data_IF_097446130567
#
_entry.id   IF_097446130567
#
_cell.length_a   1.000
_cell.length_b   1.000
_cell.length_c   1.000
_cell.angle_alpha   90.00
_cell.angle_beta   90.00
_cell.angle_gamma   90.00
#
_symmetry.space_group_name_H-M   'P 1'
#
loop_
_entity.id
_entity.type
_entity.pdbx_description
1 polymer ?
#
# COMPACT_ATOMS: atom_id res chain seq x y z
N UNK A 1 8.87 -4.72 15.82
CA UNK A 1 8.39 -3.16 15.21
C UNK A 1 7.04 -2.82 16.12
N UNK A 2 6.61 -2.83 16.64
CA UNK A 2 5.59 -2.53 17.17
C UNK A 2 5.39 -1.37 18.12
N UNK A 3 6.60 -0.76 18.33
CA UNK A 3 6.78 0.39 19.14
C UNK A 3 7.77 1.32 18.38
N UNK A 4 9.11 1.11 17.90
CA UNK A 4 9.89 2.38 17.45
C UNK A 4 9.65 3.23 16.11
N UNK A 5 9.22 2.96 15.52
CA UNK A 5 8.16 3.12 14.28
C UNK A 5 7.09 4.28 14.55
N UNK A 6 6.52 4.48 15.53
CA UNK A 6 5.37 5.02 16.05
C UNK A 6 6.30 6.34 17.07
N UNK A 7 7.20 6.76 17.12
CA UNK A 7 8.08 7.63 18.18
C UNK A 7 8.75 8.37 18.14
N UNK A 8 9.16 8.76 16.25
CA UNK A 8 9.49 9.54 15.29
C UNK A 8 10.81 9.42 14.99
N UNK A 9 11.40 7.74 14.94
CA UNK A 9 12.67 7.65 14.72
C UNK A 9 12.38 7.06 13.70
N UNK A 10 12.72 8.20 12.69
CA UNK A 10 13.09 7.72 10.62
C UNK A 10 13.52 6.11 10.79
N UNK A 11 12.41 5.71 9.74
CA UNK A 11 12.81 4.01 9.18
C UNK A 11 14.08 3.18 9.28
N UNK A 12 14.93 4.20 9.36
CA UNK A 12 16.12 2.91 9.48
C UNK A 12 16.72 3.08 10.92
N UNK A 13 17.27 1.29 10.85
CA UNK A 13 18.30 1.41 11.41
C UNK A 13 19.62 2.29 11.35
N UNK A 14 20.27 2.70 12.15
CA UNK A 14 20.91 4.12 12.00
C UNK A 14 21.85 4.06 11.35
N UNK A 15 22.68 2.94 11.21
CA UNK A 15 24.02 2.46 10.61
C UNK A 15 23.59 1.25 9.68
N UNK A 16 24.86 1.53 8.51
CA UNK A 16 24.86 0.29 7.99
C UNK A 16 24.67 -1.26 8.44
N UNK A 17 24.01 -2.23 7.99
CA UNK A 17 24.50 -3.29 8.52
C UNK A 17 25.53 -3.93 8.01
N UNK A 18 26.49 -4.69 8.99
CA UNK A 18 27.30 -5.08 8.28
C UNK A 18 27.46 -6.55 8.63
N UNK A 19 26.99 -7.06 9.32
CA UNK A 19 26.92 -8.72 9.54
C UNK A 19 26.00 -8.87 10.36
N UNK A 20 25.10 -10.31 10.31
CA UNK A 20 23.82 -11.01 10.84
C UNK A 20 24.05 -10.41 12.31
N UNK A 21 25.15 -10.86 13.04
CA UNK A 21 25.29 -10.53 13.81
C UNK A 21 24.32 -8.60 14.99
N UNK A 22 24.77 -7.87 13.79
CA UNK A 22 24.19 -6.50 14.15
C UNK A 22 22.22 -6.47 13.69
N UNK A 23 22.19 -7.09 13.21
CA UNK A 23 20.27 -7.08 13.30
C UNK A 23 19.61 -8.31 14.22
N UNK A 24 20.39 -9.19 14.89
CA UNK A 24 19.94 -10.49 15.43
C UNK A 24 19.36 -9.73 16.52
N UNK A 25 19.64 -8.71 17.03
CA UNK A 25 18.75 -8.18 18.31
C UNK A 25 17.50 -7.24 18.14
N UNK A 26 17.34 -7.29 16.60
CA UNK A 26 16.04 -6.60 15.59
C UNK A 26 14.78 -7.33 15.86
N UNK A 27 13.68 -6.58 16.74
CA UNK A 27 12.42 -7.22 16.17
C UNK A 27 11.95 -7.77 15.15
N UNK A 28 11.07 -9.06 14.81
CA UNK A 28 11.09 -9.85 13.58
C UNK A 28 12.15 -9.80 12.48
N UNK A 29 12.76 -9.79 13.17
CA UNK A 29 14.39 -10.36 12.44
C UNK A 29 14.57 -12.15 13.11
N UNK A 30 13.98 -12.79 12.34
CA UNK A 30 13.87 -14.67 12.81
C UNK A 30 14.78 -14.97 11.82
N UNK A 31 15.31 -16.44 12.02
CA UNK A 31 16.47 -17.49 11.96
C UNK A 31 16.72 -17.14 9.85
N UNK A 32 15.20 -17.03 9.61
CA UNK A 32 14.80 -17.15 8.04
C UNK A 32 15.99 -15.79 7.47
N UNK A 33 14.94 -14.81 7.93
CA UNK A 33 15.39 -12.94 7.48
C UNK A 33 16.82 -12.89 7.44
N UNK A 34 17.62 -13.55 8.69
CA UNK A 34 18.86 -13.59 9.36
C UNK A 34 20.17 -13.89 8.13
N UNK A 35 19.56 -15.37 7.92
CA UNK A 35 20.21 -16.29 6.61
C UNK A 35 19.88 -15.40 5.32
N UNK A 36 19.43 -14.89 5.19
CA UNK A 36 18.83 -14.02 3.54
C UNK A 36 19.80 -12.66 3.65
N UNK A 37 19.80 -12.27 4.89
CA UNK A 37 20.73 -10.79 5.12
C UNK A 37 22.24 -11.47 4.69
N UNK A 38 22.73 -12.58 5.27
CA UNK A 38 24.19 -12.91 5.32
C UNK A 38 24.35 -13.12 3.85
N UNK A 39 23.28 -13.91 3.40
CA UNK A 39 23.31 -14.14 1.65
C UNK A 39 23.44 -13.02 1.24
N UNK A 40 22.85 -12.04 1.02
CA UNK A 40 23.31 -10.71 0.24
C UNK A 40 24.25 -9.85 1.08
N UNK A 41 24.83 -9.93 1.56
CA UNK A 41 25.97 -9.65 2.33
C UNK A 41 27.54 -9.83 1.76
N UNK A 42 27.09 -11.35 1.55
CA UNK A 42 28.07 -11.98 0.75
C UNK A 42 28.51 -11.89 -0.52
N UNK A 43 27.16 -11.98 -1.48
CA UNK A 43 27.17 -12.28 -2.46
C UNK A 43 26.56 -11.08 -3.44
N UNK A 44 26.08 -10.21 -3.04
CA UNK A 44 25.17 -8.78 -3.31
C UNK A 44 23.83 -9.08 -3.73
N UNK A 45 23.55 -10.32 -3.86
CA UNK A 45 22.28 -10.68 -4.06
C UNK A 45 21.63 -12.08 -3.23
N UNK A 46 19.75 -11.96 -3.69
CA UNK A 46 19.02 -12.98 -3.17
C UNK A 46 18.53 -13.74 -4.07
N UNK A 47 19.39 -15.73 -3.87
CA UNK A 47 18.81 -16.34 -4.84
C UNK A 47 17.31 -16.86 -4.79
N UNK A 48 16.75 -16.83 -3.59
CA UNK A 48 15.20 -17.16 -3.52
C UNK A 48 14.28 -15.73 -3.90
N UNK A 49 15.28 -14.55 -3.83
CA UNK A 49 14.22 -13.55 -4.92
C UNK A 49 14.43 -13.20 -6.12
N UNK A 50 15.61 -13.45 -6.74
CA UNK A 50 15.63 -14.21 -7.97
C UNK A 50 15.02 -15.21 -9.08
N UNK A 51 15.20 -16.43 -8.07
CA UNK A 51 14.25 -16.84 -8.34
C UNK A 51 12.55 -16.74 -8.54
N UNK A 52 11.81 -16.33 -7.49
CA UNK A 52 10.86 -15.82 -7.83
C UNK A 52 10.48 -14.78 -8.52
N UNK A 53 11.67 -13.64 -8.91
CA UNK A 53 11.48 -12.99 -10.14
C UNK A 53 11.32 -13.72 -11.65
N UNK A 54 12.40 -14.69 -11.74
CA UNK A 54 12.25 -14.98 -13.00
C UNK A 54 11.35 -15.88 -13.56
N UNK A 55 10.39 -16.66 -12.43
CA UNK A 55 9.29 -17.58 -12.53
C UNK A 55 8.22 -16.49 -13.43
N UNK A 56 7.66 -17.61 -14.40
CA UNK A 56 6.63 -16.74 -15.30
C UNK A 56 5.20 -16.66 -14.60
N UNK A 57 5.23 -17.17 -13.63
CA UNK A 57 3.93 -16.95 -12.64
C UNK A 57 3.64 -15.54 -12.15
N UNK A 58 5.05 -15.53 -11.54
CA UNK A 58 5.15 -14.03 -10.67
C UNK A 58 5.48 -13.07 -11.57
N UNK A 59 5.83 -13.25 -12.95
CA UNK A 59 6.28 -11.81 -14.37
C UNK A 59 4.37 -11.66 -14.71
N UNK A 60 3.95 -12.81 -14.74
CA UNK A 60 2.95 -12.55 -15.43
C UNK A 60 1.30 -11.88 -14.29
N UNK A 61 1.86 -12.23 -13.00
CA UNK A 61 1.39 -11.89 -12.39
C UNK A 61 1.05 -10.44 -11.56
N UNK A 62 2.77 -10.07 -11.95
CA UNK A 62 2.83 -8.83 -11.92
C UNK A 62 2.23 -7.77 -12.72
N UNK A 63 2.57 -8.16 -13.94
CA UNK A 63 2.47 -7.52 -15.05
C UNK A 63 0.61 -7.19 -14.85
N UNK A 64 -0.31 -7.91 -14.67
CA UNK A 64 -1.42 -7.91 -15.01
C UNK A 64 -1.84 -7.56 -13.89
N UNK A 65 -1.47 -7.65 -12.59
CA UNK A 65 -1.73 -6.57 -11.47
C UNK A 65 -1.20 -4.76 -11.87
N UNK A 66 -0.52 -4.40 -12.55
CA UNK A 66 -0.11 -3.22 -12.74
C UNK A 66 -1.45 -2.59 -13.21
N UNK A 67 -1.93 -3.27 -14.31
CA UNK A 67 -3.55 -2.53 -14.79
C UNK A 67 -4.32 -1.95 -13.60
N UNK A 68 -4.51 -0.98 -13.43
CA UNK A 68 -5.76 -0.91 -12.88
C UNK A 68 -6.84 -1.18 -12.50
N UNK A 69 -7.48 -1.40 -11.37
CA UNK A 69 -8.60 -2.54 -11.36
C UNK A 69 -8.78 -3.98 -11.36
N UNK A 70 -7.39 -4.39 -11.56
CA UNK A 70 -6.60 -5.57 -11.56
C UNK A 70 -6.24 -5.79 -10.50
N UNK A 71 -6.45 -5.89 -9.41
CA UNK A 71 -5.71 -6.64 -7.71
C UNK A 71 -5.28 -7.84 -8.04
N UNK A 72 -4.70 -8.39 -7.15
CA UNK A 72 -4.10 -9.62 -6.99
C UNK A 72 -4.67 -11.07 -7.27
N UNK A 73 -5.94 -10.79 -6.83
CA UNK A 73 -7.42 -11.80 -6.73
C UNK A 73 -7.50 -12.17 -8.69
N UNK A 74 -7.93 -10.73 -8.53
CA UNK A 74 -8.28 -10.82 -10.42
C UNK A 74 -6.90 -11.37 -11.42
N UNK A 75 -5.80 -10.97 -10.72
CA UNK A 75 -4.23 -11.44 -11.74
C UNK A 75 -4.22 -12.88 -11.67
N UNK A 76 -4.97 -13.40 -10.47
CA UNK A 76 -4.50 -15.38 -10.34
C UNK A 76 -6.11 -15.44 -10.91
N UNK A 77 -6.96 -15.22 -10.67
CA UNK A 77 -8.16 -15.85 -11.65
C UNK A 77 -7.54 -15.71 -13.22
N UNK A 78 -7.24 -14.62 -13.47
CA UNK A 78 -6.82 -13.98 -15.40
C UNK A 78 -5.74 -15.46 -15.72
N UNK A 79 -4.60 -15.47 -14.77
CA UNK A 79 -3.67 -16.45 -15.28
C UNK A 79 -3.89 -17.70 -15.12
N UNK A 80 -5.35 -18.30 -14.00
CA UNK A 80 -5.79 -19.44 -14.43
C UNK A 80 -6.64 -20.16 -15.48
N UNK A 81 -6.91 -18.72 -15.66
CA UNK A 81 -7.82 -19.29 -16.85
C UNK A 81 -7.11 -19.14 -18.58
N UNK A 82 -5.69 -18.92 -18.04
CA UNK A 82 -4.78 -19.01 -19.74
C UNK A 82 -4.05 -17.32 -19.78
N UNK A 83 -5.04 -16.47 -19.29
CA UNK A 83 -4.94 -15.35 -19.92
C UNK A 83 -3.14 -14.86 -19.33
N UNK A 84 -2.30 -14.48 -19.96
CA UNK A 84 -1.29 -14.09 -19.82
C UNK A 84 -0.31 -12.71 -20.08
N UNK A 85 -1.07 -12.05 -20.91
CA UNK A 85 -0.91 -10.90 -21.62
C UNK A 85 -1.71 -9.79 -21.51
N UNK A 86 -1.08 -8.72 -21.54
CA UNK A 86 -2.46 -7.10 -21.83
C UNK A 86 -3.46 -7.27 -23.20
N UNK A 87 -2.55 -8.07 -23.88
CA UNK A 87 -3.53 -8.44 -25.27
C UNK A 87 -4.71 -8.98 -24.57
N UNK A 88 -4.34 -10.55 -24.13
CA UNK A 88 -5.72 -11.35 -23.57
C UNK A 88 -6.46 -10.59 -23.08
N UNK A 89 -5.91 -9.66 -22.07
CA UNK A 89 -7.13 -8.67 -20.99
C UNK A 89 -7.94 -7.60 -21.88
N UNK A 90 -7.16 -7.09 -22.81
CA UNK A 90 -7.64 -6.09 -23.58
C UNK A 90 -8.75 -7.18 -24.16
N UNK A 91 -8.83 -8.23 -25.32
CA UNK A 91 -9.70 -9.17 -25.72
C UNK A 91 -10.69 -9.18 -24.74
N UNK A 92 -10.09 -9.94 -23.39
CA UNK A 92 -11.29 -10.25 -22.71
C UNK A 92 -12.13 -8.62 -22.06
N UNK A 93 -11.64 -7.69 -21.85
CA UNK A 93 -12.37 -6.64 -21.26
C UNK A 93 -13.08 -6.08 -22.54
N UNK A 94 -12.23 -6.02 -23.77
CA UNK A 94 -13.40 -5.18 -24.25
C UNK A 94 -14.15 -5.82 -25.18
N UNK A 95 -14.52 -7.31 -24.76
CA UNK A 95 -15.71 -7.62 -24.63
C UNK A 95 -16.99 -7.34 -23.68
N UNK A 96 -16.38 -7.49 -22.74
CA UNK A 96 -17.35 -7.00 -21.18
C UNK A 96 -17.91 -5.49 -21.64
N UNK A 97 -17.19 -4.65 -22.01
CA UNK A 97 -17.36 -3.35 -22.49
C UNK A 97 -18.63 -3.40 -23.18
N UNK A 98 -18.44 -3.85 -24.48
CA UNK A 98 -19.84 -4.30 -25.41
C UNK A 98 -20.62 -4.68 -24.58
N UNK A 99 -21.09 -5.29 -23.15
CA UNK A 99 -22.12 -5.87 -22.59
C UNK A 99 -22.29 -4.54 -21.41
N UNK A 100 -21.80 -3.61 -21.00
CA UNK A 100 -21.56 -2.75 -20.49
C UNK A 100 -21.12 -2.49 -19.63
N UNK A 101 -20.40 -3.27 -19.01
CA UNK A 101 -19.19 -3.15 -17.84
C UNK A 101 -18.02 -3.19 -18.10
N UNK A 102 -17.29 -2.73 -16.99
CA UNK A 102 -15.71 -3.18 -16.53
C UNK A 102 -15.06 -1.60 -17.62
N UNK A 103 -15.99 -0.78 -17.86
CA UNK A 103 -15.28 1.07 -18.80
C UNK A 103 -13.99 1.14 -18.06
N UNK A 104 -13.48 1.41 -16.34
CA UNK A 104 -12.73 2.14 -16.40
C UNK A 104 -11.10 1.04 -15.98
N UNK A 105 -11.84 -0.57 -16.27
CA UNK A 105 -10.18 -1.46 -16.39
C UNK A 105 -10.23 -1.14 -17.95
N UNK A 106 -11.07 -1.41 -19.13
CA UNK A 106 -10.98 -1.10 -20.49
C UNK A 106 -9.86 0.34 -20.79
N UNK A 107 -10.44 1.15 -20.20
CA UNK A 107 -9.56 2.84 -20.24
C UNK A 107 -8.18 2.25 -19.87
N UNK A 108 -7.96 1.77 -18.38
CA UNK A 108 -6.98 1.53 -17.73
C UNK A 108 -5.80 0.47 -18.72
N UNK A 109 -6.46 -0.07 -19.52
CA UNK A 109 -5.12 -1.09 -20.70
C UNK A 109 -5.24 -0.13 -21.57
N UNK A 110 -6.07 0.86 -22.17
CA UNK A 110 -5.58 1.40 -23.14
C UNK A 110 -4.87 2.54 -22.59
N UNK A 111 -4.94 3.27 -21.63
CA UNK A 111 -3.74 4.13 -21.15
C UNK A 111 -2.59 3.55 -20.26
N UNK A 112 -2.66 1.87 -20.56
CA UNK A 112 -1.38 1.91 -19.44
C UNK A 112 0.19 1.89 -19.98
N UNK A 113 0.17 2.11 -20.94
CA UNK A 113 1.70 2.55 -21.21
C UNK A 113 1.96 3.84 -20.14
N UNK A 114 1.28 4.73 -19.85
CA UNK A 114 1.15 5.92 -19.92
C UNK A 114 0.42 6.18 -18.12
N UNK A 115 0.21 5.11 -17.69
CA UNK A 115 0.02 5.01 -15.95
C UNK A 115 0.49 4.04 -15.16
N UNK A 116 1.64 4.36 -14.43
CA UNK A 116 2.20 3.42 -13.71
C UNK A 116 1.89 4.01 -11.99
N UNK A 117 0.51 3.24 -11.72
CA UNK A 117 0.76 2.36 -10.33
C UNK A 117 -0.62 1.91 -10.09
N UNK A 118 -0.41 0.88 -8.61
CA UNK A 118 -1.50 0.43 -8.09
C UNK A 118 -1.90 0.29 -6.84
N UNK A 119 -2.71 1.23 -6.90
CA UNK A 119 -2.98 1.30 -5.01
C UNK A 119 -4.82 -0.09 -5.06
N UNK A 120 -4.96 -0.53 -4.08
CA UNK A 120 -5.96 -1.34 -3.79
C UNK A 120 -6.92 -0.64 -3.07
N UNK A 121 -8.30 -0.20 -3.34
CA UNK A 121 -8.98 0.71 -2.57
C UNK A 121 -9.91 -0.06 -1.28
N UNK A 122 -9.84 0.07 -0.24
CA UNK A 122 -10.32 0.08 1.22
C UNK A 122 -10.02 1.22 1.91
N UNK A 123 -10.98 2.16 1.66
CA UNK A 123 -11.84 2.92 2.84
C UNK A 123 -13.10 2.89 2.48
N UNK A 124 -13.80 4.06 3.63
CA UNK A 124 -15.07 4.14 3.50
C UNK A 124 -15.73 5.54 2.97
N UNK A 125 -14.66 6.56 2.83
CA UNK A 125 -14.94 7.89 2.37
C UNK A 125 -15.63 7.66 0.90
N UNK A 126 -15.96 8.77 0.85
CA UNK A 126 -16.75 9.00 -1.02
C UNK A 126 -15.36 9.45 -1.00
N UNK A 127 -15.03 8.82 -2.91
CA UNK A 127 -14.24 8.74 -3.94
C UNK A 127 -14.24 9.16 -5.06
N UNK A 128 -13.89 10.07 -5.93
CA UNK A 128 -13.51 9.94 -7.14
C UNK A 128 -12.05 9.37 -7.87
N UNK A 129 -11.97 8.44 -8.68
CA UNK A 129 -10.76 7.35 -8.88
C UNK A 129 -10.53 8.08 -10.53
N UNK A 130 -10.00 8.72 -11.01
CA UNK A 130 -10.10 9.70 -12.38
C UNK A 130 -9.01 9.58 -12.77
N UNK A 131 -9.07 9.56 -14.53
CA UNK A 131 -7.90 10.07 -14.99
C UNK A 131 -8.00 11.33 -15.74
N UNK A 132 -7.11 12.00 -15.46
CA UNK A 132 -6.97 13.44 -15.87
C UNK A 132 -6.21 13.46 -17.26
N UNK A 133 -6.47 14.24 -18.61
CA UNK A 133 -5.19 14.34 -19.48
C UNK A 133 -4.82 15.97 -19.35
N UNK A 134 -3.94 16.87 -18.51
CA UNK A 134 -3.82 18.26 -19.52
C UNK A 134 -3.08 18.33 -20.24
N UNK A 135 -3.40 19.63 -20.68
CA UNK A 135 -3.28 19.95 -22.22
C UNK A 135 -1.91 19.52 -22.58
N UNK A 136 -1.33 19.10 -23.37
CA UNK A 136 0.27 18.62 -23.71
C UNK A 136 0.86 17.85 -22.93
N UNK A 137 0.14 17.36 -22.23
CA UNK A 137 0.79 16.44 -21.32
C UNK A 137 0.55 14.78 -21.50
N UNK A 138 0.74 13.91 -20.28
CA UNK A 138 0.50 12.50 -20.48
C UNK A 138 -0.66 12.56 -19.34
N UNK A 139 -1.31 11.67 -19.49
CA UNK A 139 -2.38 10.96 -18.93
C UNK A 139 -1.85 10.82 -17.48
N UNK A 140 -2.51 10.82 -16.56
CA UNK A 140 -2.37 11.11 -14.60
C UNK A 140 -3.62 10.44 -14.07
N UNK A 141 -3.34 9.67 -13.41
CA UNK A 141 -4.10 9.20 -12.40
C UNK A 141 -4.24 10.26 -10.59
N UNK A 142 -5.72 10.34 -10.76
CA UNK A 142 -5.87 11.47 -9.56
C UNK A 142 -6.61 10.39 -8.70
N UNK A 143 -6.98 10.65 -7.24
CA UNK A 143 -7.81 10.44 -6.33
C UNK A 143 -8.14 11.35 -5.48
N UNK A 144 -9.27 11.82 -5.72
CA UNK A 144 -9.87 12.61 -5.33
C UNK A 144 -11.09 12.05 -4.18
N UNK A 145 -10.82 12.70 -2.68
CA UNK A 145 -11.26 11.54 -1.58
C UNK A 145 -11.90 13.00 -0.74
N UNK A 146 -13.58 12.89 -0.36
CA UNK A 146 -14.29 13.35 0.16
C UNK A 146 -14.05 13.34 1.74
N UNK A 147 -13.89 14.54 2.36
CA UNK A 147 -13.66 13.74 4.05
C UNK A 147 -15.00 14.52 4.91
N UNK A 148 -15.46 14.42 5.64
CA UNK A 148 -16.46 15.54 6.43
C UNK A 148 -15.52 15.94 7.22
N UNK A 149 -15.65 17.22 7.43
CA UNK A 149 -14.79 18.08 8.14
C UNK A 149 -14.29 17.28 9.67
N UNK A 150 -15.16 16.69 10.46
CA UNK A 150 -15.21 16.03 11.40
C UNK A 150 -13.83 14.42 11.51
N UNK A 151 -13.96 14.17 10.27
CA UNK A 151 -13.03 12.98 10.18
C UNK A 151 -11.87 13.37 9.00
N UNK A 152 -11.85 14.85 8.82
CA UNK A 152 -10.88 15.36 7.70
C UNK A 152 -8.92 14.73 8.21
N UNK A 153 -9.04 14.80 9.49
CA UNK A 153 -7.39 14.99 9.79
C UNK A 153 -6.94 13.20 10.26
N UNK A 154 -8.25 12.44 10.10
CA UNK A 154 -7.87 10.89 10.11
C UNK A 154 -7.75 10.55 8.84
N UNK A 155 -8.27 11.14 8.08
CA UNK A 155 -8.05 11.06 6.47
C UNK A 155 -7.10 11.36 6.14
N UNK A 156 -6.78 12.78 6.23
CA UNK A 156 -4.82 13.08 5.97
C UNK A 156 -4.34 12.36 6.65
N UNK A 157 -3.97 11.65 7.87
CA UNK A 157 -3.02 10.88 8.18
C UNK A 157 -3.14 9.37 7.32
N UNK A 158 -4.82 8.80 7.17
CA UNK A 158 -4.84 7.61 6.28
C UNK A 158 -4.65 7.60 5.14
N UNK A 159 -4.47 8.99 4.21
CA UNK A 159 -4.08 8.90 2.79
C UNK A 159 -2.96 9.64 2.66
N UNK A 160 -2.10 9.98 3.55
CA UNK A 160 -0.51 10.08 3.25
C UNK A 160 0.32 8.98 3.36
N UNK A 161 -0.28 7.83 4.04
CA UNK A 161 0.56 6.82 4.05
C UNK A 161 1.88 6.40 5.03
N UNK A 162 2.89 5.48 4.61
CA UNK A 162 2.88 4.82 3.95
C UNK A 162 1.64 3.33 3.58
N UNK A 163 1.74 2.48 3.38
CA UNK A 163 0.76 1.31 3.61
C UNK A 163 1.24 0.55 4.26
N UNK A 164 2.46 0.06 4.85
CA UNK A 164 3.20 -0.61 6.37
C UNK A 164 2.60 0.72 7.26
N UNK A 165 2.71 1.53 7.02
CA UNK A 165 2.80 2.32 8.70
C UNK A 165 1.26 2.51 8.68
N UNK A 166 0.28 3.09 7.82
CA UNK A 166 -1.14 2.65 8.44
C UNK A 166 -1.56 1.62 8.70
N UNK A 167 -0.96 0.47 8.37
CA UNK A 167 -1.08 -1.03 8.68
C UNK A 167 -1.10 -0.67 10.13
N UNK A 168 0.34 -0.60 10.84
CA UNK A 168 1.10 -0.67 12.32
C UNK A 168 0.14 0.53 13.05
N UNK A 169 -0.12 1.27 12.37
CA UNK A 169 -0.81 2.41 13.02
C UNK A 169 -2.33 1.68 13.78
N UNK A 170 -3.42 0.79 13.01
CA UNK A 170 -4.05 0.57 12.97
C UNK A 170 -3.95 -0.55 13.90
N UNK A 171 -2.64 -1.18 14.06
CA UNK A 171 -2.47 -2.70 14.95
C UNK A 171 -2.83 -1.99 16.01
N UNK A 172 -1.70 -0.95 16.56
CA UNK A 172 -1.58 0.17 17.52
C UNK A 172 -2.67 0.68 18.40
N UNK A 173 -3.43 1.36 17.62
CA UNK A 173 -4.98 1.69 17.59
C UNK A 173 -5.56 0.78 18.86
N UNK A 174 -5.41 -0.44 17.75
CA UNK A 174 -6.92 -1.53 18.76
C UNK A 174 -5.62 -2.27 19.92
N UNK A 175 -4.52 -2.28 19.65
CA UNK A 175 -3.53 -2.52 20.96
C UNK A 175 -4.38 -1.20 22.58
N UNK A 176 -4.38 -0.30 21.91
CA UNK A 176 -4.93 0.97 23.11
C UNK A 176 -6.61 0.82 23.09
N UNK A 177 -7.26 -0.19 22.71
CA UNK A 177 -8.90 -0.01 23.05
C UNK A 177 -9.16 0.69 21.51
N UNK A 178 -8.74 1.41 20.77
CA UNK A 178 -9.21 1.86 19.89
C UNK A 178 -9.48 1.07 18.49
N UNK A 179 -10.12 1.80 17.52
CA UNK A 179 -10.28 1.82 15.85
C UNK A 179 -9.11 2.98 15.66
N UNK A 180 -8.80 2.56 14.33
CA UNK A 180 -8.15 4.42 13.82
C UNK A 180 -8.68 3.50 12.20
N UNK A 181 -8.73 4.62 11.63
CA UNK A 181 -8.89 4.25 9.82
C UNK A 181 -8.94 5.59 9.15
N UNK A 182 -9.14 5.91 8.20
CA UNK A 182 -9.23 7.36 7.61
C UNK A 182 -10.48 7.99 7.49
N UNK A 183 -12.06 6.87 8.03
CA UNK A 183 -13.36 7.31 8.56
C UNK A 183 -13.45 8.22 10.02
N UNK A 184 -12.83 7.97 10.86
CA UNK A 184 -12.12 8.29 12.20
C UNK A 184 -11.25 7.44 12.98
N UNK A 185 -11.34 8.07 14.69
CA UNK A 185 -11.13 7.28 15.68
C UNK A 185 -12.31 6.63 16.24
N UNK A 186 -12.92 5.74 16.80
CA UNK A 186 -13.86 5.06 17.80
C UNK A 186 -13.34 4.24 18.86
N UNK A 187 -13.93 4.23 20.00
CA UNK A 187 -13.69 3.16 21.00
C UNK A 187 -13.88 1.74 20.49
N UNK A 188 -13.45 0.98 20.67
CA UNK A 188 -13.46 -0.75 20.39
C UNK A 188 -15.08 -0.87 20.89
N UNK A 189 -15.19 -0.61 22.19
CA UNK A 189 -15.83 -1.32 23.29
C UNK A 189 -17.33 -0.93 22.84
N UNK A 190 -17.82 0.41 22.74
CA UNK A 190 -18.74 1.00 22.67
C UNK A 190 -19.07 1.86 21.24
N UNK A 191 -17.99 1.97 20.07
CA UNK A 191 -17.89 2.77 19.39
C UNK A 191 -18.03 4.18 19.03
N UNK A 192 -17.99 4.81 20.66
CA UNK A 192 -18.10 6.02 20.46
C UNK A 192 -16.86 6.93 19.47
N UNK A 193 -17.78 7.96 19.07
CA UNK A 193 -16.21 8.53 18.06
C UNK A 193 -15.51 9.73 18.91
N UNK A 194 -13.92 9.87 18.35
CA UNK A 194 -13.15 10.22 19.22
C UNK A 194 -12.88 11.85 18.08
N UNK A 195 -13.16 12.94 17.93
CA UNK A 195 -13.01 13.88 17.16
C UNK A 195 -11.51 14.35 17.48
N UNK A 196 -10.69 14.44 16.04
CA UNK A 196 -9.07 15.04 16.09
C UNK A 196 -9.32 16.60 15.32
N UNK A 197 -8.47 17.69 15.95
CA UNK A 197 -8.02 18.63 15.07
C UNK A 197 -7.34 19.31 14.62
N UNK A 198 -6.72 18.47 14.42
CA UNK A 198 -5.03 18.09 13.63
C UNK A 198 -4.51 17.01 13.63
N UNK A 199 -3.56 16.53 12.68
CA UNK A 199 -2.75 15.76 12.68
C UNK A 199 -2.17 15.18 13.88
N UNK A 200 -1.22 15.87 14.20
CA UNK A 200 -0.89 15.69 15.88
C UNK A 200 -2.12 15.12 16.93
N UNK A 201 -3.03 16.09 17.24
CA UNK A 201 -4.25 15.28 17.99
C UNK A 201 -4.73 14.00 17.42
N UNK A 202 -4.28 13.62 16.49
CA UNK A 202 -4.35 12.12 16.00
C UNK A 202 -3.76 11.31 16.25
N UNK A 203 -2.63 11.37 16.58
CA UNK A 203 -1.36 10.86 17.37
C UNK A 203 -1.38 11.06 18.79
N UNK A 204 -1.76 11.94 18.87
CA UNK A 204 -2.45 12.35 20.47
C UNK A 204 -3.30 11.55 21.66
N UNK A 205 -4.25 11.16 20.34
CA UNK A 205 -5.59 10.25 20.64
C UNK A 205 -5.23 9.02 20.52
N UNK A 206 -4.28 8.57 19.90
CA UNK A 206 -3.74 7.07 19.94
C UNK A 206 -2.36 7.16 20.94
N UNK A 207 -2.12 7.81 21.97
CA UNK A 207 -1.17 7.81 22.55
C UNK A 207 0.33 7.34 21.98
N UNK A 208 0.42 8.47 20.83
CA UNK A 208 1.83 8.53 20.07
C UNK A 208 2.59 9.72 19.89
N UNK A 209 3.31 9.46 19.85
CA UNK A 209 4.04 11.07 19.70
C UNK A 209 4.27 11.38 18.14
N UNK A 210 4.09 12.43 17.53
CA UNK A 210 3.76 12.79 16.44
C UNK A 210 5.17 12.70 15.59
N UNK A 211 4.46 12.18 14.15
CA UNK A 211 5.37 11.72 13.29
C UNK A 211 5.66 12.49 11.68
N UNK A 212 6.28 13.41 11.34
CA UNK A 212 6.06 14.15 10.42
C UNK A 212 5.98 12.80 9.21
N UNK A 213 5.29 13.71 8.01
CA UNK A 213 4.95 12.94 7.31
C UNK A 213 6.34 12.22 6.33
N UNK A 214 7.37 13.16 6.06
CA UNK A 214 8.35 12.20 6.00
C UNK A 214 9.05 11.05 6.59
N UNK A 215 9.01 11.01 7.25
CA UNK A 215 9.25 9.74 8.34
C UNK A 215 7.88 8.80 8.47
N UNK A 216 7.12 8.79 7.71
CA UNK A 216 5.75 7.87 7.70
C UNK A 216 6.34 6.58 6.40
N UNK A 217 7.38 6.75 5.72
CA UNK A 217 7.84 5.57 4.56
C UNK A 217 8.14 4.51 4.83
N UNK A 218 7.34 3.54 5.38
CA UNK A 218 7.71 2.23 6.25
C UNK A 218 7.41 0.75 5.38
N UNK A 219 7.17 1.34 3.49
CA UNK A 219 6.75 0.45 2.54
C UNK A 219 8.21 -0.10 2.07
N UNK A 220 9.49 1.09 2.10
CA UNK A 220 10.71 1.03 1.17
C UNK A 220 11.28 -0.22 1.67
#
# INVERSE_FOLDING_TARGET
MKARFLEGESNTYPKAIKNAGDVRKLPHIGPKIQKLIDEYLKTGKISEARKASASERFQVLSLLAQVHGVGAANAREHYATGRKTLQDLRKFYGAKVEAGTHLGIAAALELHDELNTTHACMDVLDKALVIIKPKGSLHRRVDIVFAPYTVYWTAVVGWTGSKQFGRDLRIHAKQQGLKFDSSGITHLRDSRPIVAYSEEEVFSKLNLNYVEPEFRNADI
#
